data_IF_039213918230
#
_entry.id   IF_039213918230
#
_cell.length_a   1.000
_cell.length_b   1.000
_cell.length_c   1.000
_cell.angle_alpha   90.00
_cell.angle_beta   90.00
_cell.angle_gamma   90.00
#
_symmetry.space_group_name_H-M   'P 1'
#
loop_
_entity.id
_entity.type
_entity.pdbx_description
1 polymer ?
#
# COMPACT_ATOMS: atom_id res chain seq x y z
N UNK A 1 -12.42 17.53 -13.10
CA UNK A 1 -12.06 16.50 -12.42
C UNK A 1 -11.14 15.52 -12.96
N UNK A 2 -9.78 15.13 -12.57
CA UNK A 2 -8.95 14.38 -12.85
C UNK A 2 -9.20 12.60 -12.93
N UNK A 3 -10.13 12.39 -14.02
CA UNK A 3 -10.17 10.91 -14.19
C UNK A 3 -9.18 9.62 -14.41
N UNK A 4 -8.98 8.74 -14.09
CA UNK A 4 -7.88 7.96 -14.18
C UNK A 4 -7.67 7.29 -15.64
N UNK A 5 -6.59 6.91 -16.04
CA UNK A 5 -6.66 5.82 -17.10
C UNK A 5 -6.17 4.63 -16.61
N UNK A 6 -6.80 3.44 -17.03
CA UNK A 6 -6.39 2.22 -16.76
C UNK A 6 -5.05 1.55 -17.53
N UNK A 7 -4.05 1.47 -17.10
CA UNK A 7 -2.82 1.52 -17.67
C UNK A 7 -2.50 -0.33 -17.55
N UNK A 8 -1.70 -0.87 -18.17
CA UNK A 8 -0.78 -1.95 -17.64
C UNK A 8 0.21 -2.06 -18.16
N UNK A 9 1.54 -2.46 -17.67
CA UNK A 9 2.75 -2.71 -17.30
C UNK A 9 3.37 -4.57 -17.29
N UNK A 10 4.33 -4.59 -17.87
CA UNK A 10 4.99 -6.29 -18.77
C UNK A 10 5.68 -5.97 -17.22
N UNK A 11 5.27 -6.66 -16.33
CA UNK A 11 6.75 -6.83 -15.05
C UNK A 11 8.02 -8.53 -15.59
N UNK A 12 8.56 -7.89 -15.01
CA UNK A 12 9.64 -9.16 -15.20
C UNK A 12 10.23 -10.46 -15.64
N UNK A 13 8.78 -10.41 -15.09
CA UNK A 13 8.74 -12.75 -15.45
C UNK A 13 6.87 -12.59 -16.44
N UNK A 14 6.99 -11.18 -16.85
CA UNK A 14 5.73 -11.24 -18.43
C UNK A 14 4.72 -11.22 -17.41
N UNK A 15 4.45 -10.85 -16.02
CA UNK A 15 2.89 -10.54 -15.55
C UNK A 15 2.00 -9.45 -16.27
N UNK A 16 1.49 -9.44 -16.29
CA UNK A 16 0.68 -8.40 -17.29
C UNK A 16 0.16 -7.43 -15.79
N UNK A 17 0.99 -6.48 -15.40
CA UNK A 17 0.26 -6.34 -14.04
C UNK A 17 -0.53 -4.50 -14.42
N UNK A 18 -1.83 -4.40 -14.40
CA UNK A 18 -2.86 -3.10 -14.37
C UNK A 18 -3.11 -2.26 -13.11
N UNK A 19 -2.48 -0.77 -13.45
CA UNK A 19 -2.63 -0.22 -12.20
C UNK A 19 -3.93 1.55 -13.02
N UNK A 20 -4.00 1.72 -11.88
CA UNK A 20 -4.69 3.35 -12.20
C UNK A 20 -3.43 4.20 -12.18
N UNK A 21 -3.71 5.16 -13.51
CA UNK A 21 -2.58 6.62 -13.17
C UNK A 21 -3.55 7.92 -13.33
N UNK A 22 -3.73 8.34 -12.96
CA UNK A 22 -3.93 9.69 -12.36
C UNK A 22 -2.52 10.77 -13.07
N UNK A 23 -2.97 10.97 -13.87
CA UNK A 23 -1.95 12.02 -14.42
C UNK A 23 -1.65 13.50 -14.53
N UNK A 24 -0.62 14.26 -13.89
CA UNK A 24 -0.36 15.68 -13.86
C UNK A 24 0.63 16.24 -14.94
N UNK A 25 -0.03 17.17 -15.60
CA UNK A 25 0.62 17.81 -16.79
C UNK A 25 1.91 18.26 -16.51
N UNK A 26 2.31 19.06 -15.65
CA UNK A 26 3.71 19.30 -14.83
C UNK A 26 3.77 18.75 -13.21
N UNK A 27 4.13 17.39 -12.96
CA UNK A 27 3.89 17.18 -11.94
C UNK A 27 5.38 17.37 -11.14
N UNK A 28 4.86 17.46 -9.86
CA UNK A 28 6.15 18.31 -9.02
C UNK A 28 6.77 17.05 -8.03
N UNK A 29 6.09 15.79 -8.28
CA UNK A 29 6.85 14.45 -7.83
C UNK A 29 5.56 13.42 -8.52
N UNK A 30 6.04 12.54 -7.94
CA UNK A 30 5.22 10.98 -8.33
C UNK A 30 5.18 10.07 -6.97
N UNK A 31 3.73 9.48 -6.80
CA UNK A 31 3.02 8.55 -5.76
C UNK A 31 3.22 7.46 -6.13
N UNK A 32 3.82 6.52 -5.96
CA UNK A 32 3.39 5.19 -6.16
C UNK A 32 2.51 4.69 -4.98
N UNK A 33 1.33 4.07 -5.06
CA UNK A 33 0.03 3.82 -4.14
C UNK A 33 0.47 2.48 -3.99
N UNK A 34 0.55 1.64 -2.91
CA UNK A 34 0.41 0.10 -2.36
C UNK A 34 -1.40 -0.31 -1.58
N UNK A 35 -2.46 -0.82 -1.67
CA UNK A 35 -3.57 -0.90 -1.72
C UNK A 35 -3.17 -2.18 -0.30
N UNK A 36 -4.23 -2.27 0.47
CA UNK A 36 -4.59 -2.83 1.44
C UNK A 36 -4.55 -4.78 1.02
N UNK A 37 -5.14 -5.84 1.56
CA UNK A 37 -4.99 -7.21 1.56
C UNK A 37 -6.11 -7.52 0.48
N UNK A 38 -7.77 -6.66 0.83
CA UNK A 38 -9.20 -6.98 0.12
C UNK A 38 -8.89 -6.26 -0.82
N UNK A 39 -8.65 -4.74 -0.63
CA UNK A 39 -8.62 -3.60 -1.66
C UNK A 39 -8.09 -3.90 -2.79
N UNK A 40 -8.59 -2.93 -3.40
CA UNK A 40 -7.43 -2.50 -4.85
C UNK A 40 -7.37 -1.08 -5.17
N UNK A 41 -7.15 -0.42 -6.28
CA UNK A 41 -6.81 0.76 -6.63
C UNK A 41 -7.85 1.53 -6.76
N UNK A 42 -9.17 0.81 -7.10
CA UNK A 42 -10.06 1.56 -7.75
C UNK A 42 -11.32 2.03 -6.26
N UNK A 43 -10.35 0.97 -4.40
CA UNK A 43 -11.06 2.41 -3.47
C UNK A 43 -10.71 3.38 -2.89
N UNK A 44 -9.21 3.87 -3.69
CA UNK A 44 -8.60 4.63 -3.31
C UNK A 44 -9.08 5.94 -4.60
N UNK A 45 -9.89 6.62 -5.13
CA UNK A 45 -10.19 7.44 -6.18
C UNK A 45 -10.04 8.53 -5.51
N UNK A 46 -11.18 8.91 -4.70
CA UNK A 46 -10.49 10.09 -4.02
C UNK A 46 -9.47 10.60 -3.73
N UNK A 47 -8.55 10.26 -2.45
CA UNK A 47 -7.26 10.27 -2.29
C UNK A 47 -5.91 10.38 -3.39
N UNK A 48 -6.94 9.85 -4.35
CA UNK A 48 -5.27 9.82 -6.07
C UNK A 48 -5.78 10.75 -6.05
N UNK A 49 -7.25 11.31 -6.76
CA UNK A 49 -7.55 12.60 -7.53
C UNK A 49 -7.03 13.72 -6.70
N UNK A 50 -7.18 13.98 -5.32
CA UNK A 50 -6.67 14.91 -4.42
C UNK A 50 -4.92 15.23 -4.66
N UNK A 51 -4.45 14.36 -4.68
CA UNK A 51 -2.75 13.89 -5.16
C UNK A 51 -2.80 14.59 -6.47
N UNK A 52 -3.66 13.98 -7.32
CA UNK A 52 -3.59 14.30 -8.58
C UNK A 52 -3.83 15.94 -8.96
N UNK A 53 -4.37 16.47 -8.39
CA UNK A 53 -5.09 18.04 -8.36
C UNK A 53 -4.06 19.07 -7.51
N UNK A 54 -3.19 18.18 -6.78
CA UNK A 54 -2.21 18.95 -5.89
C UNK A 54 -0.81 18.61 -6.73
N UNK A 55 -1.21 18.15 -7.60
CA UNK A 55 0.27 18.17 -8.98
C UNK A 55 0.97 16.59 -8.68
N UNK A 56 0.72 15.42 -8.14
CA UNK A 56 1.31 14.35 -8.07
C UNK A 56 0.90 14.00 -9.70
N UNK A 57 2.27 13.35 -9.83
CA UNK A 57 1.31 11.70 -11.22
C UNK A 57 1.28 10.71 -9.88
N UNK A 58 -0.06 10.24 -9.70
CA UNK A 58 -0.24 8.63 -9.28
C UNK A 58 -0.20 7.67 -9.84
N UNK A 59 0.51 6.63 -9.71
CA UNK A 59 1.05 5.57 -10.34
C UNK A 59 0.20 4.54 -8.74
N UNK A 60 -1.05 3.76 -9.18
CA UNK A 60 -1.76 3.07 -8.28
C UNK A 60 -1.82 1.63 -9.01
N UNK A 61 -0.76 0.27 -8.79
CA UNK A 61 -0.82 -0.96 -9.24
C UNK A 61 -1.69 -1.65 -8.49
N UNK A 62 -3.64 -2.53 -9.11
CA UNK A 62 -3.46 -3.24 -8.69
C UNK A 62 -2.51 -4.45 -8.10
N UNK A 63 -2.19 -4.85 -6.44
CA UNK A 63 -1.15 -5.82 -6.38
C UNK A 63 -1.52 -7.28 -7.02
N UNK A 64 -0.51 -7.99 -8.14
CA UNK A 64 -0.63 -9.35 -8.44
C UNK A 64 -1.74 -9.98 -8.02
N UNK A 65 -2.27 -10.94 -8.71
CA UNK A 65 -3.76 -11.44 -7.99
C UNK A 65 -4.52 -10.90 -7.05
N UNK A 66 -4.95 -9.59 -7.36
CA UNK A 66 -5.84 -8.81 -7.05
C UNK A 66 -6.59 -8.12 -7.74
N UNK A 67 -8.01 -7.18 -7.46
CA UNK A 67 -8.36 -6.40 -8.32
C UNK A 67 -8.33 -6.96 -9.78
N UNK A 68 -8.23 -5.91 -10.64
CA UNK A 68 -8.20 -6.43 -11.98
C UNK A 68 -7.01 -7.14 -12.57
N UNK A 69 -6.16 -7.41 -11.57
CA UNK A 69 -5.49 -8.55 -11.89
C UNK A 69 -5.80 -9.99 -11.56
N UNK A 70 -6.90 -10.64 -12.37
CA UNK A 70 -7.38 -11.64 -12.07
C UNK A 70 -6.48 -13.19 -12.26
N UNK A 71 -5.47 -13.06 -12.86
CA UNK A 71 -4.81 -14.52 -12.69
C UNK A 71 -3.63 -14.50 -11.71
N UNK A 72 -3.86 -15.83 -11.23
CA UNK A 72 -3.39 -16.60 -10.21
C UNK A 72 -4.40 -15.87 -8.85
N UNK A 73 -5.38 -15.52 -8.82
CA UNK A 73 -6.01 -14.96 -7.88
C UNK A 73 -5.46 -15.02 -6.62
N UNK A 74 -5.12 -14.19 -5.67
CA UNK A 74 -4.76 -14.30 -4.17
C UNK A 74 -3.58 -15.01 -4.02
N UNK A 75 -2.55 -14.61 -5.28
CA UNK A 75 -1.52 -15.62 -4.92
C UNK A 75 -0.28 -14.55 -5.05
N UNK A 76 0.83 -15.03 -4.56
CA UNK A 76 2.05 -14.48 -4.96
C UNK A 76 2.84 -15.69 -4.29
N UNK A 77 4.08 -16.00 -5.30
CA UNK A 77 5.22 -17.22 -4.99
C UNK A 77 6.00 -16.64 -3.65
N UNK A 78 6.85 -15.22 -3.92
CA UNK A 78 7.49 -15.31 -2.86
C UNK A 78 7.68 -13.39 -2.94
N UNK A 79 8.02 -13.04 -1.54
CA UNK A 79 8.02 -11.16 -1.12
C UNK A 79 8.74 -10.38 -1.92
N UNK A 80 10.14 -11.05 -2.57
CA UNK A 80 10.59 -10.49 -3.77
C UNK A 80 10.00 -10.30 -4.77
N UNK A 81 8.84 -11.29 -5.07
CA UNK A 81 8.09 -11.24 -6.50
C UNK A 81 7.68 -9.88 -6.39
N UNK A 82 6.52 -9.23 -5.16
CA UNK A 82 6.16 -8.36 -4.89
C UNK A 82 6.82 -6.91 -4.88
N UNK A 83 8.06 -7.03 -4.27
CA UNK A 83 9.02 -5.83 -4.14
C UNK A 83 9.61 -5.56 -5.92
N UNK A 84 9.66 -6.85 -6.76
CA UNK A 84 9.72 -6.21 -7.75
C UNK A 84 8.85 -5.73 -9.04
N UNK A 85 7.76 -6.14 -8.66
CA UNK A 85 6.61 -5.28 -9.67
C UNK A 85 6.67 -3.84 -9.16
N UNK A 86 6.75 -3.69 -7.82
CA UNK A 86 7.00 -2.13 -7.11
C UNK A 86 7.70 -1.29 -7.94
N UNK A 87 8.89 -1.99 -7.91
CA UNK A 87 10.11 -1.41 -8.65
C UNK A 87 9.98 -1.56 -10.22
N UNK A 88 9.71 -2.64 -10.79
CA UNK A 88 9.39 -2.22 -12.35
C UNK A 88 8.32 -1.20 -12.50
N UNK A 89 7.35 -1.10 -12.17
CA UNK A 89 6.15 0.13 -11.96
C UNK A 89 7.07 1.35 -11.88
N UNK A 90 7.76 1.68 -10.68
CA UNK A 90 8.34 2.60 -10.18
C UNK A 90 9.21 2.93 -11.50
N UNK A 91 10.18 2.25 -11.98
CA UNK A 91 11.04 2.47 -13.17
C UNK A 91 10.57 3.48 -14.28
N UNK A 92 9.23 2.56 -14.83
CA UNK A 92 7.99 3.24 -15.69
C UNK A 92 7.59 4.70 -15.82
N UNK A 93 7.16 4.83 -14.16
CA UNK A 93 6.66 5.92 -13.43
C UNK A 93 7.99 7.51 -13.96
N UNK A 94 9.42 6.43 -13.36
CA UNK A 94 10.07 7.73 -13.71
C UNK A 94 10.49 7.78 -15.08
N UNK A 95 10.42 6.65 -15.69
CA UNK A 95 10.94 7.36 -17.49
C UNK A 95 10.25 8.02 -17.87
N UNK A 96 8.55 7.91 -17.54
CA UNK A 96 7.88 8.79 -18.64
C UNK A 96 7.20 10.30 -17.79
N UNK A 97 7.94 10.58 -16.65
CA UNK A 97 8.47 11.90 -16.18
C UNK A 97 9.70 12.56 -15.78
N UNK A 98 10.50 11.88 -16.68
CA UNK A 98 11.81 12.16 -16.95
C UNK A 98 11.88 13.55 -17.58
N UNK A 99 12.03 14.72 -17.45
CA UNK A 99 12.33 15.78 -17.75
C UNK A 99 12.83 15.62 -19.18
N UNK A 100 12.32 15.86 -20.83
CA UNK A 100 13.79 15.72 -21.82
C UNK A 100 14.57 16.90 -21.92
N UNK A 101 14.16 17.94 -20.71
CA UNK A 101 15.52 19.36 -20.79
C UNK A 101 16.61 19.00 -19.86
N UNK A 102 17.38 18.60 -20.93
CA UNK A 102 19.37 18.29 -20.22
C UNK A 102 19.74 18.88 -19.37
N UNK A 103 18.80 20.97 -19.01
CA UNK A 103 19.05 21.32 -18.35
C UNK A 103 18.62 21.19 -16.81
N UNK A 104 17.51 20.73 -16.51
CA UNK A 104 16.90 20.42 -14.84
C UNK A 104 17.42 19.05 -14.62
N UNK A 105 18.36 19.54 -13.40
CA UNK A 105 19.56 18.30 -12.88
C UNK A 105 18.62 17.34 -11.81
N UNK A 106 17.14 18.04 -11.77
CA UNK A 106 16.49 17.65 -10.40
C UNK A 106 15.26 16.34 -10.95
N UNK A 107 15.45 15.37 -10.47
CA UNK A 107 14.84 14.35 -10.44
C UNK A 107 13.56 14.47 -9.83
N UNK A 108 12.18 14.43 -10.60
CA UNK A 108 11.24 14.62 -9.84
C UNK A 108 11.30 13.48 -8.23
N UNK A 109 11.05 13.93 -6.92
CA UNK A 109 10.93 13.08 -5.73
C UNK A 109 9.67 11.95 -6.30
N UNK A 110 9.94 10.65 -5.66
CA UNK A 110 9.38 9.55 -6.11
C UNK A 110 8.80 9.29 -4.46
N UNK A 111 7.49 9.28 -3.57
CA UNK A 111 6.97 8.97 -2.75
C UNK A 111 6.31 7.51 -2.78
N UNK A 112 6.52 6.92 -2.26
CA UNK A 112 5.64 4.95 -1.85
C UNK A 112 4.73 5.68 -0.87
N UNK A 113 3.49 5.33 -1.07
CA UNK A 113 2.54 5.05 -0.30
C UNK A 113 1.81 3.96 0.09
N UNK A 114 1.93 3.20 1.03
CA UNK A 114 1.26 2.25 1.72
C UNK A 114 0.34 2.03 2.66
N UNK A 115 -0.76 1.40 2.13
CA UNK A 115 -1.94 1.89 3.17
C UNK A 115 -2.62 -0.04 3.65
N UNK A 116 -2.57 -0.22 4.90
CA UNK A 116 -2.90 -1.26 5.17
C UNK A 116 -1.85 -2.59 5.02
N UNK A 117 -2.13 -3.46 4.18
CA UNK A 117 -1.13 -4.76 4.09
C UNK A 117 -0.37 -4.03 3.17
N UNK A 118 -0.58 -3.04 2.20
CA UNK A 118 0.27 -2.26 1.05
C UNK A 118 2.01 -1.47 1.88
N UNK A 119 1.03 -1.01 3.30
CA UNK A 119 2.51 -0.67 3.61
C UNK A 119 3.37 -1.41 4.60
N UNK A 120 3.16 -2.55 4.92
CA UNK A 120 4.36 -3.56 5.21
C UNK A 120 4.75 -3.33 3.78
N UNK A 121 4.47 -3.94 2.52
CA UNK A 121 5.30 -3.53 0.95
C UNK A 121 6.03 -1.99 0.72
N UNK A 122 5.66 -1.12 1.32
CA UNK A 122 5.87 0.17 1.25
C UNK A 122 7.04 0.37 2.31
N UNK A 123 7.31 -0.11 3.19
CA UNK A 123 7.87 0.07 4.44
C UNK A 123 9.02 -1.20 3.89
N UNK A 124 8.94 -2.21 3.48
CA UNK A 124 10.28 -3.45 2.76
C UNK A 124 10.91 -2.50 1.81
N UNK A 125 10.20 -2.09 0.58
CA UNK A 125 10.59 -1.15 -0.32
C UNK A 125 11.92 -0.37 -0.33
N UNK A 126 11.06 0.61 1.20
CA UNK A 126 11.89 1.76 1.91
C UNK A 126 13.29 1.26 2.37
N UNK A 127 13.31 -0.18 2.96
CA UNK A 127 14.17 -0.41 4.05
C UNK A 127 15.56 -0.83 2.78
N UNK A 128 14.72 -1.77 1.96
CA UNK A 128 15.95 -2.48 1.27
C UNK A 128 16.68 -1.18 0.17
N UNK A 129 15.81 -0.41 -0.31
CA UNK A 129 16.03 0.47 -1.24
C UNK A 129 16.24 2.11 -1.19
N UNK A 130 16.95 2.54 0.05
CA UNK A 130 16.85 3.48 0.31
C UNK A 130 17.06 4.99 -0.62
N UNK A 131 17.33 4.97 -1.41
CA UNK A 131 17.98 5.86 -2.56
C UNK A 131 16.71 5.55 -3.57
N UNK A 132 16.02 4.92 -4.15
CA UNK A 132 15.09 4.75 -4.89
C UNK A 132 13.34 5.82 -4.64
N UNK A 133 13.52 5.55 -3.40
CA UNK A 133 12.19 6.49 -2.95
C UNK A 133 12.48 7.60 -1.84
N UNK A 134 12.09 8.98 -1.90
CA UNK A 134 12.63 10.44 -1.44
C UNK A 134 11.70 10.34 -0.43
N UNK A 135 10.18 9.60 -0.14
CA UNK A 135 9.40 9.71 1.16
C UNK A 135 8.68 8.55 1.23
N UNK A 136 8.17 8.22 2.48
CA UNK A 136 7.36 7.02 2.71
C UNK A 136 6.08 7.81 3.44
N UNK A 137 4.73 7.18 3.04
CA UNK A 137 3.95 7.40 3.29
C UNK A 137 2.97 6.08 3.91
N UNK A 138 2.54 5.91 5.08
CA UNK A 138 2.02 4.99 5.87
C UNK A 138 0.54 5.27 6.25
N UNK A 139 -0.51 4.39 6.00
CA UNK A 139 -1.92 4.73 6.18
C UNK A 139 -2.02 3.44 7.12
N UNK A 140 -2.22 3.48 8.32
CA UNK A 140 -2.75 2.93 9.16
C UNK A 140 -2.23 1.49 8.69
N UNK A 141 -1.04 1.32 8.53
CA UNK A 141 0.26 0.32 7.79
C UNK A 141 -0.14 -1.60 8.77
N UNK A 142 -0.31 -2.28 7.79
CA UNK A 142 -0.75 -3.54 8.37
C UNK A 142 0.48 -4.42 9.64
N UNK A 143 1.89 -3.08 9.86
CA UNK A 143 3.04 -4.10 10.33
C UNK A 143 2.44 -4.48 11.75
N UNK A 144 1.61 -3.91 12.51
CA UNK A 144 0.85 -5.01 13.59
C UNK A 144 -0.16 -4.93 13.23
N UNK A 145 -0.92 -6.00 13.70
CA UNK A 145 -2.47 -6.60 13.56
C UNK A 145 -3.05 -6.65 14.90
N UNK A 146 -3.86 -6.28 15.53
CA UNK A 146 -5.31 -6.59 16.14
C UNK A 146 -5.63 -8.21 15.96
N UNK A 147 -5.96 -8.68 14.21
CA UNK A 147 -6.33 -9.78 13.89
C UNK A 147 -5.47 -10.78 13.76
N UNK A 148 -5.23 -11.72 14.50
CA UNK A 148 -3.71 -12.59 14.73
C UNK A 148 -4.97 -14.16 13.85
N UNK A 149 -4.40 -14.70 13.19
CA UNK A 149 -4.95 -16.10 12.64
C UNK A 149 -4.97 -16.91 13.94
N UNK A 150 -5.98 -18.13 14.21
CA UNK A 150 -6.12 -18.73 15.26
C UNK A 150 -4.61 -19.74 15.31
N UNK A 151 -4.85 -20.41 16.06
CA UNK A 151 -3.69 -21.66 16.55
C UNK A 151 -3.50 -23.00 15.03
N UNK A 152 -4.95 -23.06 15.00
CA UNK A 152 -5.25 -23.95 13.92
C UNK A 152 -5.05 -23.43 12.61
N UNK A 153 -5.25 -21.89 12.16
CA UNK A 153 -4.44 -21.56 10.92
C UNK A 153 -3.07 -21.56 10.81
N UNK A 154 -2.54 -21.13 12.23
CA UNK A 154 -0.75 -21.03 12.20
C UNK A 154 -0.29 -22.31 11.92
N UNK A 155 -0.66 -23.68 12.47
CA UNK A 155 -0.82 -25.01 12.32
C UNK A 155 -0.69 -25.15 10.65
N UNK A 156 -1.92 -25.09 10.13
CA UNK A 156 -1.82 -25.06 8.49
C UNK A 156 -1.40 -24.56 7.77
N UNK A 157 -0.71 -23.03 8.07
CA UNK A 157 0.38 -22.55 7.64
C UNK A 157 1.72 -23.13 7.48
N UNK A 158 2.46 -23.31 8.52
CA UNK A 158 3.61 -24.47 8.64
C UNK A 158 3.40 -25.41 8.20
N UNK A 159 2.55 -26.61 8.31
CA UNK A 159 2.41 -27.65 7.25
C UNK A 159 2.27 -27.52 5.98
N UNK A 160 1.68 -26.67 5.34
CA UNK A 160 1.55 -26.03 3.70
C UNK A 160 2.86 -25.77 3.38
N UNK A 161 3.57 -25.14 4.25
CA UNK A 161 5.10 -24.60 3.87
C UNK A 161 5.82 -26.02 3.64
N UNK A 162 5.66 -26.36 4.78
CA UNK A 162 6.66 -27.70 4.93
C UNK A 162 6.29 -29.16 3.68
N UNK A 163 5.29 -28.97 3.50
CA UNK A 163 4.65 -30.14 2.17
C UNK A 163 4.77 -29.71 1.23
N UNK A 164 4.89 -28.08 1.09
CA UNK A 164 5.51 -27.24 -0.69
C UNK A 164 4.05 -27.25 -1.64
N UNK A 165 2.65 -27.28 -0.60
CA UNK A 165 1.27 -26.93 -1.02
C UNK A 165 0.98 -25.32 -1.14
N UNK A 166 1.35 -25.07 -2.42
CA UNK A 166 1.55 -23.64 -2.71
C UNK A 166 0.29 -22.90 -2.75
N UNK A 167 -0.68 -23.36 -3.05
CA UNK A 167 -1.88 -23.14 -3.50
C UNK A 167 -2.58 -23.01 -2.41
N UNK A 168 -2.74 -23.57 -1.12
CA UNK A 168 -4.01 -23.68 -0.46
C UNK A 168 -4.37 -22.43 -0.09
N UNK A 169 -5.56 -22.20 -0.38
CA UNK A 169 -7.00 -20.61 -0.19
C UNK A 169 -6.98 -20.40 1.18
N UNK A 170 -6.59 -19.68 2.07
CA UNK A 170 -7.11 -19.09 3.17
C UNK A 170 -7.18 -18.18 3.28
N UNK A 171 -9.19 -17.99 3.80
CA UNK A 171 -10.20 -17.18 4.25
C UNK A 171 -9.27 -15.68 4.87
N UNK A 172 -9.41 -14.43 4.21
CA UNK A 172 -8.77 -13.07 4.71
C UNK A 172 -9.88 -12.98 5.83
N UNK A 173 -9.67 -12.83 7.33
CA UNK A 173 -10.83 -12.81 8.21
C UNK A 173 -11.01 -11.22 8.62
N UNK A 174 -11.24 -10.89 7.02
CA UNK A 174 -11.74 -9.38 7.13
C UNK A 174 -13.36 -9.36 6.81
N UNK A 175 -14.29 -10.36 7.04
CA UNK A 175 -15.49 -10.40 6.14
C UNK A 175 -16.78 -9.05 6.54
N UNK A 176 -16.32 -9.05 8.18
CA UNK A 176 -17.62 -7.58 8.37
C UNK A 176 -16.95 -5.98 8.16
N UNK A 177 -17.36 -5.66 7.27
CA UNK A 177 -17.30 -4.08 6.91
C UNK A 177 -17.74 -3.17 7.53
N UNK A 178 -18.26 -3.33 8.49
CA UNK A 178 -17.96 -2.82 9.53
C UNK A 178 -16.59 -2.22 10.37
N UNK A 179 -15.43 -3.15 10.15
CA UNK A 179 -14.15 -3.51 10.37
C UNK A 179 -13.59 -1.97 9.88
N UNK A 180 -13.94 -1.59 8.62
CA UNK A 180 -13.03 -0.47 7.62
C UNK A 180 -14.05 0.89 7.73
N UNK A 181 -14.87 0.82 7.87
CA UNK A 181 -16.02 2.22 8.59
C UNK A 181 -17.31 2.17 9.14
N UNK A 182 -17.73 3.48 9.48
CA UNK A 182 -18.58 3.08 9.95
C UNK A 182 -19.63 4.10 8.98
N UNK A 183 -19.62 4.37 7.82
CA UNK A 183 -20.67 4.88 6.80
C UNK A 183 -21.15 3.45 6.30
N UNK A 184 -22.37 3.79 6.19
CA UNK A 184 -23.73 2.58 5.90
C UNK A 184 -23.11 2.61 3.97
N UNK A 185 -23.17 2.95 3.96
CA UNK A 185 -23.00 3.47 1.94
C UNK A 185 -21.30 2.42 1.67
N UNK A 186 -20.60 3.12 2.50
CA UNK A 186 -19.22 1.79 1.91
C UNK A 186 -19.12 0.92 3.03
N UNK A 187 -19.57 0.64 3.87
CA UNK A 187 -20.01 -0.61 3.91
C UNK A 187 -20.73 -1.58 3.12
N UNK A 188 -21.75 -0.79 2.30
CA UNK A 188 -22.58 -1.52 1.00
C UNK A 188 -21.41 -1.83 -0.11
N UNK A 189 -21.09 -1.07 -0.17
CA UNK A 189 -19.81 -0.98 -1.38
C UNK A 189 -18.74 -1.78 -1.22
N UNK A 190 -18.34 -1.87 0.01
CA UNK A 190 -17.31 -3.12 0.49
C UNK A 190 -17.92 -4.37 0.39
N UNK A 191 -18.64 -4.63 1.01
CA UNK A 191 -19.66 -6.16 0.51
C UNK A 191 -19.83 -6.71 -0.46
N UNK A 192 -20.49 -5.85 -1.62
CA UNK A 192 -20.41 -5.88 -2.64
C UNK A 192 -19.25 -5.59 -4.12
N UNK A 193 -18.33 -5.74 -3.64
CA UNK A 193 -17.00 -5.18 -4.03
C UNK A 193 -16.95 -6.75 -5.51
N UNK A 194 -16.97 -7.03 -6.42
CA UNK A 194 -16.63 -8.12 -7.23
C UNK A 194 -15.20 -8.45 -7.28
N UNK A 195 -14.70 -7.05 -7.07
CA UNK A 195 -13.10 -6.75 -7.17
C UNK A 195 -12.42 -7.08 -5.80
N UNK A 196 -13.11 -7.07 -4.89
CA UNK A 196 -12.58 -7.60 -3.66
C UNK A 196 -12.07 -8.51 -3.35
N UNK A 197 -10.81 -8.84 -2.61
CA UNK A 197 -9.86 -10.34 -2.42
C UNK A 197 -10.21 -11.13 -1.06
N UNK A 198 -11.26 -12.31 -1.16
CA UNK A 198 -11.59 -12.75 0.24
C UNK A 198 -10.51 -14.10 0.72
N UNK A 199 -9.78 -14.63 0.01
CA UNK A 199 -8.75 -15.36 0.19
C UNK A 199 -7.30 -15.11 -0.68
N UNK A 200 -6.56 -15.80 0.27
CA UNK A 200 -5.26 -15.70 0.00
C UNK A 200 -4.52 -17.06 0.20
N UNK A 201 -3.20 -17.38 -0.76
CA UNK A 201 -2.48 -18.52 -0.98
C UNK A 201 -1.49 -18.36 0.48
N UNK A 202 -1.23 -19.78 0.90
CA UNK A 202 -0.26 -19.85 2.19
C UNK A 202 0.81 -18.71 1.73
N UNK A 203 1.41 -19.37 -0.14
CA UNK A 203 3.04 -18.82 -0.22
C UNK A 203 2.51 -17.00 0.11
N UNK A 204 1.36 -16.18 -0.79
CA UNK A 204 1.49 -14.99 -0.36
C UNK A 204 1.35 -14.65 1.31
N UNK A 205 0.80 -15.21 1.96
CA UNK A 205 0.95 -15.07 3.68
C UNK A 205 1.98 -15.57 3.61
N UNK A 206 2.88 -15.95 3.21
CA UNK A 206 4.13 -16.39 3.62
C UNK A 206 5.50 -14.84 2.90
N UNK A 207 5.08 -14.83 2.21
CA UNK A 207 5.53 -13.45 1.45
C UNK A 207 4.79 -12.48 2.30
N UNK A 208 3.96 -12.41 3.17
CA UNK A 208 3.69 -11.19 3.68
C UNK A 208 4.74 -11.28 5.22
N UNK A 209 4.54 -12.58 5.59
CA UNK A 209 5.43 -12.41 6.63
C UNK A 209 7.39 -12.52 6.86
N UNK A 210 7.33 -12.55 5.29
CA UNK A 210 8.95 -12.29 4.80
C UNK A 210 9.27 -10.71 4.82
N UNK A 211 8.55 -9.99 4.69
CA UNK A 211 8.41 -8.62 4.15
C UNK A 211 8.31 -7.86 5.75
N UNK A 212 7.38 -8.61 6.91
CA UNK A 212 7.48 -8.40 8.20
C UNK A 212 8.99 -8.37 8.88
N UNK A 213 9.76 -9.52 8.15
CA UNK A 213 10.91 -10.04 8.86
C UNK A 213 11.89 -8.67 8.18
N UNK A 214 11.86 -8.50 6.94
CA UNK A 214 12.65 -7.75 6.02
C UNK A 214 12.37 -6.18 6.85
N UNK A 215 11.53 -5.79 7.02
CA UNK A 215 11.23 -4.28 8.14
C UNK A 215 11.94 -4.18 9.48
N UNK A 216 11.61 -5.18 10.38
CA UNK A 216 12.36 -5.64 11.39
C UNK A 216 13.64 -5.37 11.57
N UNK A 217 14.16 -6.03 10.56
CA UNK A 217 15.77 -6.33 9.90
C UNK A 217 16.77 -5.04 9.86
N UNK A 218 15.87 -4.68 8.70
CA UNK A 218 16.48 -3.45 8.37
C UNK A 218 15.74 -1.95 8.67
N UNK A 219 14.96 -2.04 9.50
CA UNK A 219 14.22 -0.69 10.27
C UNK A 219 15.12 0.68 10.11
N UNK A 220 16.36 0.46 10.78
CA UNK A 220 17.14 1.62 10.56
C UNK A 220 17.60 2.24 9.51
N UNK A 221 17.44 1.39 8.14
CA UNK A 221 17.71 1.58 6.73
C UNK A 221 16.52 2.51 6.22
N UNK A 222 15.34 2.57 6.85
CA UNK A 222 14.40 3.28 6.29
C UNK A 222 14.44 4.90 7.17
N UNK A 223 15.46 5.51 5.87
CA UNK A 223 15.93 6.73 6.27
C UNK A 223 14.88 7.97 5.87
N UNK A 224 14.41 7.73 4.54
CA UNK A 224 13.27 8.87 4.10
C UNK A 224 12.24 9.59 5.57
N UNK A 225 12.13 10.97 4.84
CA UNK A 225 11.05 11.67 5.59
C UNK A 225 9.89 10.37 5.44
N UNK A 226 9.27 10.55 7.01
CA UNK A 226 8.22 9.28 7.18
C UNK A 226 6.87 10.05 7.43
N UNK A 227 5.97 9.89 6.90
CA UNK A 227 4.04 10.34 7.38
C UNK A 227 3.52 9.06 7.89
N UNK A 228 3.22 8.90 9.18
CA UNK A 228 2.20 7.52 9.17
C UNK A 228 0.85 8.10 9.62
N UNK A 229 -0.18 7.58 9.27
CA UNK A 229 -1.92 8.37 9.51
C UNK A 229 -2.20 7.12 10.03
N UNK A 230 -2.89 7.26 11.39
CA UNK A 230 -4.19 6.52 12.04
C UNK A 230 -5.32 6.63 12.08
N UNK A 231 -5.63 5.80 12.03
CA UNK A 231 -7.60 5.97 12.45
C UNK A 231 -7.55 5.26 14.16
N UNK A 232 -8.09 6.18 14.85
CA UNK A 232 -8.29 6.26 16.26
C UNK A 232 -8.93 4.57 16.65
N UNK A 233 -10.07 4.85 15.60
CA UNK A 233 -10.76 3.40 16.28
C UNK A 233 -10.83 2.63 15.27
N UNK A 234 -9.39 1.99 15.44
CA UNK A 234 -8.98 1.19 13.68
C UNK A 234 -9.08 -0.73 14.72
N UNK A 235 -10.18 -0.84 14.38
CA UNK A 235 -10.69 -2.64 14.82
C UNK A 235 -9.14 -3.17 14.37
N UNK A 236 -8.95 -3.12 13.47
CA UNK A 236 -7.93 -3.95 12.56
C UNK A 236 -6.40 -3.69 12.69
N UNK A 237 -5.78 -2.60 13.29
CA UNK A 237 -4.51 -2.53 13.29
C UNK A 237 -3.94 -2.53 14.61
N UNK A 238 -3.18 -2.11 15.42
CA UNK A 238 -2.57 -2.14 17.00
C UNK A 238 -2.10 -0.57 16.75
N UNK A 239 -2.37 0.49 16.76
CA UNK A 239 -2.31 1.66 17.03
C UNK A 239 -0.54 1.96 17.40
N UNK A 240 -0.73 1.43 18.43
CA UNK A 240 0.32 1.74 19.28
C UNK A 240 1.68 0.71 19.42
N UNK A 241 1.30 -0.43 18.70
CA UNK A 241 2.65 -1.31 18.56
C UNK A 241 3.06 -0.95 17.19
N UNK A 242 1.92 -0.30 16.02
CA UNK A 242 2.83 0.51 15.07
C UNK A 242 3.72 1.74 15.32
N UNK A 243 2.97 2.64 16.24
CA UNK A 243 3.90 3.75 16.28
C UNK A 243 5.00 3.26 16.92
N UNK A 244 4.83 2.45 18.17
CA UNK A 244 6.51 2.04 18.39
C UNK A 244 7.35 1.20 17.16
N UNK A 245 6.66 0.25 16.73
CA UNK A 245 7.54 -0.21 15.37
C UNK A 245 8.36 1.44 14.20
N UNK A 246 7.41 2.14 14.11
CA UNK A 246 7.80 3.24 13.33
C UNK A 246 8.92 3.96 14.00
N UNK A 247 8.78 3.96 15.15
CA UNK A 247 9.86 5.01 16.10
C UNK A 247 11.46 4.58 16.14
N UNK A 248 11.31 2.80 15.55
CA UNK A 248 12.53 2.24 15.28
C UNK A 248 12.96 2.30 13.82
N UNK A 249 12.87 3.37 13.16
CA UNK A 249 12.62 3.45 11.59
C UNK A 249 13.98 4.85 12.02
N UNK A 250 15.26 4.60 11.02
CA UNK A 250 16.11 5.67 11.16
C UNK A 250 16.09 6.86 10.34
N UNK A 251 14.93 7.40 9.67
CA UNK A 251 14.02 8.25 9.49
C UNK A 251 14.78 9.44 10.88
N UNK A 252 15.14 10.54 10.07
CA UNK A 252 15.16 12.06 11.34
C UNK A 252 13.88 12.60 10.92
N UNK A 253 12.83 12.40 10.31
CA UNK A 253 11.55 13.14 9.93
C UNK A 253 10.65 12.09 9.72
N UNK A 254 10.23 12.02 10.87
CA UNK A 254 8.60 11.25 11.27
C UNK A 254 7.88 12.12 11.62
N UNK A 255 6.54 12.48 10.94
CA UNK A 255 5.23 12.25 11.59
C UNK A 255 4.18 11.90 11.51
N UNK A 256 3.48 12.03 13.01
CA UNK A 256 2.73 10.95 13.05
C UNK A 256 1.37 11.59 13.75
N UNK A 257 -0.04 11.21 12.72
CA UNK A 257 -1.23 11.73 12.56
C UNK A 257 -2.16 11.02 13.03
N UNK A 258 -3.04 10.98 13.93
CA UNK A 258 -4.29 10.25 14.39
C UNK A 258 -5.65 10.98 13.64
N UNK A 259 -6.30 10.58 13.22
CA UNK A 259 -7.83 11.11 12.92
C UNK A 259 -8.63 10.34 13.96
N UNK A 260 -9.17 11.33 14.75
CA UNK A 260 -10.10 11.10 15.48
C UNK A 260 -11.41 10.38 15.26
N UNK A 261 -12.08 9.28 15.76
CA UNK A 261 -13.31 8.75 15.78
C UNK A 261 -13.42 7.86 14.40
N UNK A 262 -12.49 7.76 13.72
CA UNK A 262 -11.74 7.11 12.25
C UNK A 262 -11.74 6.16 12.42
N UNK A 263 -12.10 4.95 11.69
CA UNK A 263 -12.26 3.62 11.53
C UNK A 263 -11.25 3.16 10.23
N UNK A 264 -10.68 1.85 10.23
CA UNK A 264 -9.74 1.55 9.13
C UNK A 264 -9.09 2.34 8.27
N UNK A 265 -11.03 2.37 7.45
CA UNK A 265 -10.37 2.87 5.53
C UNK A 265 -10.32 4.55 6.06
N UNK A 266 -9.25 5.33 6.28
CA UNK A 266 -9.34 7.01 6.13
C UNK A 266 -10.20 7.40 4.65
N UNK A 267 -9.91 6.93 3.78
CA UNK A 267 -10.76 7.14 2.34
C UNK A 267 -12.14 7.40 2.64
N UNK A 268 -12.92 6.42 3.68
CA UNK A 268 -14.66 6.34 3.26
C UNK A 268 -14.82 6.73 5.03
N UNK A 269 -14.20 7.28 5.17
CA UNK A 269 -14.65 8.64 6.74
C UNK A 269 -15.34 9.81 6.26
N UNK A 270 -15.96 10.08 7.18
CA UNK A 270 -16.58 11.45 6.97
C UNK A 270 -15.83 12.76 7.05
N UNK A 271 -14.33 12.57 7.71
CA UNK A 271 -13.42 13.56 7.28
C UNK A 271 -12.18 13.19 6.51
N UNK A 272 -12.81 12.61 5.39
CA UNK A 272 -11.00 12.44 4.92
C UNK A 272 -10.98 13.36 3.80
N UNK A 273 -11.44 14.50 3.93
CA UNK A 273 -11.14 15.80 3.24
C UNK A 273 -9.99 16.32 4.30
N UNK A 274 -10.15 16.22 5.45
CA UNK A 274 -8.92 17.16 6.49
C UNK A 274 -7.99 16.12 6.15
N UNK A 275 -8.26 14.60 6.49
CA UNK A 275 -6.72 13.22 6.81
C UNK A 275 -5.97 13.90 5.08
N UNK A 276 -6.59 13.73 3.66
CA UNK A 276 -5.98 14.17 2.72
C UNK A 276 -5.43 14.98 1.77
N UNK A 277 -6.07 16.01 2.76
CA UNK A 277 -5.67 17.99 2.75
C UNK A 277 -4.16 17.35 3.72
N UNK A 278 -4.43 17.14 5.31
CA UNK A 278 -2.97 16.93 5.58
C UNK A 278 -2.16 15.82 5.16
N UNK A 279 -2.28 14.75 3.94
CA UNK A 279 -1.24 14.19 3.47
C UNK A 279 -0.79 15.06 2.17
N UNK A 280 -1.32 16.09 1.14
CA UNK A 280 -1.42 16.82 0.18
C UNK A 280 -0.52 18.24 1.24
N UNK A 281 -0.70 18.68 2.04
CA UNK A 281 0.20 19.46 2.85
C UNK A 281 1.51 18.77 2.84
N UNK A 282 1.94 18.12 3.86
CA UNK A 282 2.88 17.16 4.09
C UNK A 282 4.25 16.83 2.99
N UNK A 283 3.20 16.34 1.37
CA UNK A 283 4.17 16.50 0.47
C UNK A 283 4.26 17.42 -0.15
N UNK A 284 4.05 18.62 -0.11
CA UNK A 284 4.22 19.75 -0.69
C UNK A 284 5.54 20.34 0.39
N UNK A 285 5.21 20.53 1.92
CA UNK A 285 6.32 20.83 2.65
C UNK A 285 7.83 20.33 3.02
N UNK A 286 7.71 18.94 2.40
CA UNK A 286 9.01 18.24 2.08
C UNK A 286 9.61 17.47 0.95
#
# INVERSE_FOLDING_TARGET
>A
MIEPSLREHIASDGYRLKFRHWASENPRGIVIALHGIQSHSGWYDYSSRRLAEAGFAVYFPDRRGSGLNGFQRGHAAHAMRLVNDVRSLRQLAFDENRCSDTQATSQLPITILGISWGGKLAAALAALFPQEFGRLVLLYPGLVTKIRPTWSQLLRLNLARDLEIVKHHIPIPLEDPALFTQVPEWQSFIANDPLALHTVSSSFLNAGRALDRIVRTHRVQIIQPTLLMLAEDDAIIDNAAVRQRVNQFGTRQLRTQVYAAARHTLEFEPNREEVFGDLVDWLIKT
#
